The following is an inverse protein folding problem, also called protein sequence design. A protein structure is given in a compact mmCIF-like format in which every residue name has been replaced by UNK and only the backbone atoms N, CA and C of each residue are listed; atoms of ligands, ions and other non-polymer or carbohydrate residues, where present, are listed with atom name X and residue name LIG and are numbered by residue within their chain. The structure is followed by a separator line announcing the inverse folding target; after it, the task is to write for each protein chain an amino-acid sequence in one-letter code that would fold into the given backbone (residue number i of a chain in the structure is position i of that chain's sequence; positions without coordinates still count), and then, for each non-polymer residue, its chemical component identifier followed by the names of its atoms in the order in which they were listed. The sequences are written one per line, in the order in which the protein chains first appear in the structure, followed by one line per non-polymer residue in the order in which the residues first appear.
data_IF_184059359378
#
_entry.id   IF_184059359378
#
_cell.length_a   1.000
_cell.length_b   1.000
_cell.length_c   1.000
_cell.angle_alpha   90.00
_cell.angle_beta   90.00
_cell.angle_gamma   90.00
#
_symmetry.space_group_name_H-M   'P 1'
#
loop_
_entity.id
_entity.type
_entity.pdbx_description
1 polymer ?
#
# COMPACT_ATOMS: atom_id res chain seq x y z
N UNK A 1 7.06 -11.51 -15.86
CA UNK A 1 8.02 -12.53 -15.55
C UNK A 1 9.17 -12.91 -16.81
N UNK A 2 8.15 -13.31 -17.90
CA UNK A 2 9.38 -14.15 -19.01
C UNK A 2 10.60 -12.88 -18.99
N UNK A 3 10.50 -11.78 -18.76
CA UNK A 3 11.46 -11.04 -19.37
C UNK A 3 12.65 -10.25 -18.47
N UNK A 4 12.34 -11.42 -16.86
CA UNK A 4 13.40 -11.52 -16.41
C UNK A 4 13.74 -12.95 -15.95
N UNK A 5 13.60 -13.66 -16.90
CA UNK A 5 14.26 -15.23 -16.59
C UNK A 5 13.87 -16.05 -15.98
N UNK A 6 12.57 -16.05 -15.24
CA UNK A 6 11.45 -16.45 -14.48
C UNK A 6 11.40 -18.13 -15.30
N UNK A 7 11.67 -19.05 -14.39
CA UNK A 7 10.52 -20.28 -15.48
C UNK A 7 8.96 -19.63 -14.61
N UNK A 8 8.42 -20.19 -15.66
CA UNK A 8 6.73 -20.18 -15.49
C UNK A 8 6.38 -21.28 -15.16
N UNK A 9 6.61 -22.27 -15.63
CA UNK A 9 6.47 -24.14 -15.49
C UNK A 9 5.27 -24.56 -14.35
N UNK A 10 5.80 -23.83 -13.35
CA UNK A 10 4.93 -24.31 -11.63
C UNK A 10 4.45 -23.16 -11.21
N UNK A 11 4.02 -22.07 -11.95
CA UNK A 11 3.29 -21.02 -11.45
C UNK A 11 2.03 -21.30 -12.25
N UNK A 12 0.97 -21.07 -10.93
CA UNK A 12 -0.56 -20.93 -11.33
C UNK A 12 -0.77 -19.49 -11.26
N UNK A 13 -1.49 -18.77 -12.19
CA UNK A 13 -2.03 -17.59 -12.67
C UNK A 13 -3.61 -17.58 -12.64
N UNK A 14 -3.84 -16.63 -11.64
CA UNK A 14 -4.84 -15.95 -11.46
C UNK A 14 -5.15 -14.67 -11.60
N UNK A 15 -6.59 -14.42 -12.34
CA UNK A 15 -6.61 -12.75 -12.78
C UNK A 15 -7.10 -12.42 -11.18
N UNK A 16 -6.89 -11.60 -10.73
CA UNK A 16 -7.49 -10.65 -9.80
C UNK A 16 -8.45 -9.57 -10.04
N UNK A 17 -9.59 -9.92 -9.06
CA UNK A 17 -10.68 -9.50 -9.44
C UNK A 17 -11.31 -8.24 -8.07
N UNK A 18 -11.89 -7.66 -8.15
CA UNK A 18 -12.48 -6.92 -7.04
C UNK A 18 -12.87 -7.23 -5.98
N UNK A 19 -12.70 -7.02 -4.92
CA UNK A 19 -13.33 -7.82 -3.64
C UNK A 19 -12.40 -9.06 -2.96
N UNK A 20 -12.85 -9.70 -2.23
CA UNK A 20 -12.29 -10.99 -1.22
C UNK A 20 -11.42 -11.94 -2.55
N UNK A 21 -9.72 -12.05 -2.69
CA UNK A 21 -9.18 -12.44 -3.71
C UNK A 21 -8.71 -14.34 -3.13
N UNK A 22 -8.39 -13.96 -1.42
CA UNK A 22 -7.84 -14.94 -0.62
C UNK A 22 -8.43 -15.18 0.56
N UNK A 23 -9.04 -15.81 1.20
CA UNK A 23 -9.45 -16.00 2.65
C UNK A 23 -9.68 -17.65 2.80
N UNK A 24 -8.73 -18.15 4.12
CA UNK A 24 -8.52 -19.69 4.59
C UNK A 24 -8.82 -19.58 5.84
N UNK A 25 -9.74 -18.30 6.57
CA UNK A 25 -9.87 -18.00 7.99
C UNK A 25 -8.81 -17.56 9.00
N UNK A 26 -7.30 -17.49 8.51
CA UNK A 26 -6.75 -16.86 8.99
C UNK A 26 -6.19 -15.73 8.68
N UNK A 27 -5.70 -15.77 6.80
CA UNK A 27 -5.25 -14.80 6.13
C UNK A 27 -6.70 -14.38 5.06
N UNK A 28 -6.83 -13.28 5.19
CA UNK A 28 -7.96 -12.42 4.03
C UNK A 28 -6.92 -11.59 3.41
N UNK A 29 -7.16 -11.68 1.85
CA UNK A 29 -6.64 -10.66 1.29
C UNK A 29 -7.85 -10.02 0.18
N UNK A 30 -8.37 -9.02 0.34
CA UNK A 30 -9.34 -8.12 -0.31
C UNK A 30 -8.74 -7.04 -1.38
N UNK A 31 -8.80 -7.35 -2.44
CA UNK A 31 -8.34 -6.17 -3.78
C UNK A 31 -9.20 -5.42 -4.01
N UNK A 32 -8.71 -4.07 -4.40
CA UNK A 32 -9.41 -3.10 -4.07
C UNK A 32 -9.01 -2.26 -5.13
N UNK A 33 -9.89 -2.21 -6.34
CA UNK A 33 -9.20 -1.59 -7.56
C UNK A 33 -8.96 -0.02 -7.31
N UNK A 34 -7.86 0.23 -8.21
CA UNK A 34 -6.78 1.74 -8.06
C UNK A 34 -7.22 2.03 -9.52
N UNK A 35 -7.02 3.52 -10.06
CA UNK A 35 -7.00 4.01 -10.90
C UNK A 35 -5.96 4.90 -11.83
N UNK A 36 -4.75 3.94 -11.25
CA UNK A 36 -3.33 4.13 -12.20
C UNK A 36 -3.66 3.59 -13.21
N UNK A 37 -3.45 2.36 -13.38
CA UNK A 37 -3.97 2.30 -14.75
C UNK A 37 -4.98 0.87 -14.71
N UNK A 38 -5.47 -0.01 -16.49
CA UNK A 38 -6.15 -0.95 -16.25
C UNK A 38 -5.69 -2.36 -15.04
N UNK A 39 -6.58 -2.40 -14.61
CA UNK A 39 -6.12 -3.61 -13.35
C UNK A 39 -5.44 -3.52 -12.63
N UNK A 40 -5.13 -2.53 -12.34
CA UNK A 40 -4.29 -2.05 -11.08
C UNK A 40 -4.83 -2.45 -9.81
N UNK A 41 -5.02 -2.61 -8.90
CA UNK A 41 -5.60 -3.09 -7.64
C UNK A 41 -4.26 -2.10 -6.34
N UNK A 42 -5.11 -2.24 -5.11
CA UNK A 42 -4.53 -1.55 -3.96
C UNK A 42 -4.88 -3.72 -3.27
N UNK A 43 -4.23 -3.47 -1.93
CA UNK A 43 -4.58 -4.89 -1.49
C UNK A 43 -4.60 -4.78 0.20
N UNK A 44 -5.47 -5.00 0.75
CA UNK A 44 -6.10 -5.11 2.23
C UNK A 44 -5.60 -6.52 2.74
N UNK A 45 -5.00 -6.43 3.39
CA UNK A 45 -4.23 -7.89 4.52
C UNK A 45 -4.94 -8.00 5.20
N UNK A 46 -5.70 -8.54 5.79
CA UNK A 46 -5.85 -8.94 7.64
C UNK A 46 -5.49 -10.22 7.95
N UNK A 47 -4.97 -10.87 8.96
CA UNK A 47 -4.59 -11.83 9.46
C UNK A 47 -4.59 -11.63 11.36
N UNK A 48 -4.80 -12.27 11.67
CA UNK A 48 -4.67 -12.45 13.23
C UNK A 48 -5.63 -11.18 13.84
N UNK A 49 -6.04 -10.73 13.85
CA UNK A 49 -6.91 -9.15 13.98
C UNK A 49 -6.25 -8.09 13.81
N UNK A 50 -4.99 -8.29 13.01
CA UNK A 50 -3.97 -7.22 12.50
C UNK A 50 -3.92 -7.10 11.02
N UNK A 51 -4.21 -5.81 10.92
CA UNK A 51 -4.32 -5.34 9.31
C UNK A 51 -3.33 -4.85 8.51
N UNK A 52 -3.24 -5.13 7.18
CA UNK A 52 -2.09 -4.39 6.17
C UNK A 52 -2.70 -3.57 5.12
N UNK A 53 -2.46 -2.52 4.79
CA UNK A 53 -2.89 -1.74 3.23
C UNK A 53 -1.79 -1.40 2.77
N UNK A 54 -1.98 -1.99 1.37
CA UNK A 54 -0.54 -2.17 0.51
C UNK A 54 -1.64 -1.42 -1.06
N UNK A 55 -1.07 0.64 -0.81
CA UNK A 55 -2.05 0.74 -2.30
C UNK A 55 -1.80 0.54 -3.43
N UNK A 56 -0.59 -0.32 -3.61
CA UNK A 56 -0.16 -0.24 -5.27
C UNK A 56 0.40 1.12 -5.30
N UNK A 57 0.40 1.32 -6.76
CA UNK A 57 0.48 2.66 -7.52
C UNK A 57 -1.06 3.23 -7.90
N UNK A 58 -0.89 4.60 -7.38
CA UNK A 58 -2.43 5.10 -7.38
C UNK A 58 -2.32 6.12 -8.52
N UNK A 59 -3.68 6.57 -8.57
CA UNK A 59 -3.41 7.53 -9.83
C UNK A 59 -2.82 8.96 -8.85
N UNK A 60 -3.84 9.12 -8.14
CA UNK A 60 -3.71 10.36 -6.94
C UNK A 60 -4.28 9.40 -5.44
N UNK A 61 -4.22 9.75 -4.21
CA UNK A 61 -4.34 9.73 -2.79
C UNK A 61 -5.71 10.17 -2.83
N UNK A 62 -5.84 11.59 -3.43
CA UNK A 62 -7.29 12.03 -3.33
C UNK A 62 -8.74 11.24 -4.10
N UNK A 63 -8.21 10.87 -5.11
CA UNK A 63 -8.96 9.87 -6.40
C UNK A 63 -9.47 8.84 -5.91
N UNK A 64 -8.43 7.53 -5.63
CA UNK A 64 -8.29 6.49 -5.51
C UNK A 64 -7.78 5.65 -4.18
N UNK A 65 -7.26 6.36 -3.25
CA UNK A 65 -6.84 6.20 -1.99
C UNK A 65 -7.75 5.19 -1.00
N UNK A 66 -7.96 3.59 -1.02
CA UNK A 66 -8.58 2.69 -0.42
C UNK A 66 -9.18 3.57 0.89
N UNK A 67 -10.71 3.21 0.72
CA UNK A 67 -11.97 3.72 1.56
C UNK A 67 -11.70 2.62 2.96
N UNK A 68 -11.50 1.79 2.95
CA UNK A 68 -11.24 0.78 4.13
C UNK A 68 -10.14 1.34 5.37
N UNK A 69 -9.35 2.11 4.83
CA UNK A 69 -7.74 2.08 5.57
C UNK A 69 -8.62 3.05 7.00
N UNK A 70 -10.13 3.79 6.17
CA UNK A 70 -10.59 4.84 7.19
C UNK A 70 -11.74 4.31 8.15
N UNK A 71 -11.93 3.22 7.58
CA UNK A 71 -13.12 2.46 8.22
C UNK A 71 -12.41 1.41 9.25
N UNK A 72 -11.55 0.97 8.96
CA UNK A 72 -10.66 -0.35 9.64
C UNK A 72 -9.06 0.35 10.23
N UNK A 73 -8.91 -0.16 11.24
CA UNK A 73 -7.50 0.06 12.09
C UNK A 73 -6.43 -0.77 10.82
N UNK A 74 -5.40 -0.35 10.97
CA UNK A 74 -4.02 -1.16 10.57
C UNK A 74 -2.93 -0.91 11.10
N UNK A 75 -2.02 -1.86 10.94
CA UNK A 75 -0.41 -1.96 11.28
C UNK A 75 0.35 -1.28 10.80
N UNK A 76 0.04 -1.28 9.28
CA UNK A 76 0.94 -0.28 8.54
C UNK A 76 0.12 0.02 7.14
N UNK A 77 0.48 1.29 6.67
CA UNK A 77 0.09 1.64 5.19
C UNK A 77 1.07 1.70 4.97
N UNK A 78 1.00 0.68 3.13
CA UNK A 78 2.51 0.70 2.43
C UNK A 78 1.83 1.46 1.20
N UNK A 79 2.48 2.28 1.28
CA UNK A 79 2.31 3.78 -0.14
C UNK A 79 3.40 4.19 -1.08
N UNK A 80 3.20 4.07 -1.94
CA UNK A 80 4.15 4.78 -3.18
C UNK A 80 4.52 6.33 -3.12
N UNK A 81 5.37 6.40 -3.37
CA UNK A 81 5.84 8.29 -3.64
C UNK A 81 6.60 8.53 -5.21
N UNK A 82 6.12 7.76 -6.21
CA UNK A 82 6.77 7.88 -7.18
C UNK A 82 6.29 8.96 -8.41
N UNK A 83 5.25 9.02 -8.15
CA UNK A 83 3.67 9.78 -9.29
C UNK A 83 3.32 10.82 -8.93
N UNK A 84 3.47 11.30 -7.65
CA UNK A 84 2.21 12.54 -6.95
C UNK A 84 3.55 12.99 -5.94
N UNK A 85 3.58 14.21 -5.46
CA UNK A 85 4.41 13.99 -4.16
C UNK A 85 3.32 13.85 -2.92
N UNK A 86 4.45 13.39 -1.99
CA UNK A 86 4.09 12.61 -1.20
C UNK A 86 3.01 13.39 -0.02
N UNK A 87 3.47 14.41 0.51
CA UNK A 87 2.15 15.31 1.05
C UNK A 87 1.27 15.53 0.34
N UNK A 88 1.04 15.15 -0.61
CA UNK A 88 -0.97 14.81 -1.23
C UNK A 88 -1.47 13.74 0.09
N UNK A 89 -0.45 13.00 0.47
CA UNK A 89 -1.37 11.75 1.26
C UNK A 89 -1.68 12.47 2.74
N UNK A 90 -1.39 13.57 2.91
CA UNK A 90 -1.62 14.25 4.10
C UNK A 90 -3.10 13.96 4.67
N UNK A 91 -4.22 14.61 4.13
CA UNK A 91 -5.78 14.35 4.03
C UNK A 91 -6.32 13.39 4.42
N UNK A 92 -5.49 11.87 3.09
CA UNK A 92 -6.07 10.95 3.82
C UNK A 92 -5.16 9.95 4.87
N UNK A 93 -4.30 10.01 5.26
CA UNK A 93 -3.46 9.52 5.83
C UNK A 93 -3.85 9.82 7.40
N UNK A 94 -4.17 11.20 7.60
CA UNK A 94 -4.62 11.79 8.67
C UNK A 94 -6.03 11.45 9.27
N UNK A 95 -6.85 10.86 8.45
CA UNK A 95 -8.31 10.62 8.47
C UNK A 95 -8.12 8.61 8.67
N UNK A 96 -6.92 8.07 8.60
CA UNK A 96 -7.05 6.65 8.87
C UNK A 96 -6.32 6.50 10.10
N UNK A 97 -7.16 5.43 11.10
CA UNK A 97 -6.38 4.81 12.01
C UNK A 97 -4.92 3.44 12.24
N UNK A 98 -3.95 4.53 11.96
CA UNK A 98 -2.72 3.22 11.26
C UNK A 98 -1.79 3.73 12.36
N UNK A 99 -1.14 2.70 12.26
CA UNK A 99 0.40 2.78 13.67
C UNK A 99 1.33 3.08 13.01
N UNK A 100 1.66 3.00 11.54
CA UNK A 100 2.80 3.37 11.10
C UNK A 100 2.61 3.88 9.54
N UNK A 101 3.34 4.49 9.09
CA UNK A 101 3.14 4.62 7.33
C UNK A 101 4.63 4.36 6.52
N UNK A 102 4.61 3.04 5.57
CA UNK A 102 5.77 2.77 4.86
C UNK A 102 5.37 3.07 3.60
N UNK A 103 6.76 3.46 3.10
CA UNK A 103 6.90 4.74 2.37
C UNK A 103 7.93 3.99 0.86
N UNK A 104 7.41 2.69 -0.41
CA UNK A 104 7.90 2.17 -1.26
C UNK A 104 7.90 2.96 -2.26
N UNK A 105 8.36 2.45 -3.55
CA UNK A 105 8.46 3.42 -4.43
C UNK A 105 8.21 4.13 -5.04
N UNK A 106 9.35 4.99 -4.42
CA UNK A 106 9.55 6.39 -4.50
C UNK A 106 10.51 6.78 -5.17
N UNK A 107 10.79 8.12 -6.05
CA UNK A 107 11.43 8.85 -6.60
C UNK A 107 12.75 9.54 -5.91
N UNK A 108 13.73 9.40 -6.23
CA UNK A 108 14.51 10.50 -5.62
C UNK A 108 13.75 11.88 -5.47
N UNK A 109 13.24 12.58 -6.35
CA UNK A 109 13.07 13.60 -6.34
C UNK A 109 11.67 13.87 -4.97
N UNK A 110 11.16 12.74 -4.70
CA UNK A 110 10.08 13.07 -3.98
C UNK A 110 10.44 12.55 -2.36
N UNK A 111 11.83 12.55 -1.84
CA UNK A 111 12.12 12.02 -0.76
C UNK A 111 12.12 13.42 0.15
N UNK A 112 12.24 14.68 -0.60
CA UNK A 112 11.66 15.61 0.47
C UNK A 112 10.57 16.59 0.99
N UNK A 113 9.74 15.81 -0.17
CA UNK A 113 8.32 15.10 0.41
C UNK A 113 7.74 14.27 1.75
N UNK A 114 8.49 13.30 1.49
CA UNK A 114 8.34 12.17 2.51
C UNK A 114 8.84 12.38 3.23
N UNK A 115 9.82 13.68 3.65
CA UNK A 115 10.49 13.93 4.68
C UNK A 115 9.40 14.91 5.61
N UNK A 116 8.62 15.98 4.56
CA UNK A 116 7.52 16.71 5.03
C UNK A 116 6.67 15.92 5.66
N UNK A 117 5.91 15.48 4.81
CA UNK A 117 4.56 14.29 5.46
C UNK A 117 5.26 13.72 6.81
N UNK A 118 6.15 13.25 6.96
CA UNK A 118 6.34 12.83 8.17
C UNK A 118 6.53 13.75 9.37
N UNK A 119 6.91 14.92 8.96
CA UNK A 119 7.21 16.11 10.12
C UNK A 119 5.25 16.67 10.24
N UNK A 120 4.60 16.34 9.18
CA UNK A 120 3.07 16.76 9.27
C UNK A 120 2.18 16.38 10.06
N UNK A 121 2.63 14.91 9.42
CA UNK A 121 2.02 13.71 10.56
C UNK A 121 2.05 13.11 11.99
N UNK A 122 3.23 13.97 12.23
CA UNK A 122 4.16 13.41 13.65
C UNK A 122 2.33 13.31 14.55
N UNK A 123 2.70 12.28 15.79
CA UNK A 123 3.12 11.76 16.13
C UNK A 123 3.48 9.95 15.07
N UNK A 124 2.72 10.15 14.07
CA UNK A 124 2.61 8.90 13.43
C UNK A 124 3.97 8.55 12.71
N UNK A 125 4.28 7.89 12.52
CA UNK A 125 5.73 7.47 11.99
C UNK A 125 5.40 7.19 10.80
N UNK A 126 6.10 7.85 9.88
CA UNK A 126 6.70 7.45 8.43
C UNK A 126 7.98 7.30 7.90
N UNK A 127 8.12 5.86 7.54
CA UNK A 127 9.69 6.08 7.16
C UNK A 127 9.40 4.91 5.50
N UNK A 128 10.81 5.35 5.13
CA UNK A 128 10.95 4.64 3.94
C UNK A 128 11.44 2.99 4.04
N UNK A 129 11.35 2.01 2.73
CA UNK A 129 11.31 0.85 3.01
C UNK A 129 12.21 0.47 2.14
N UNK A 130 13.22 -0.28 2.35
CA UNK A 130 14.74 -0.32 0.86
C UNK A 130 14.47 -1.70 0.70
N UNK A 131 14.87 -2.02 -0.30
CA UNK A 131 14.85 -3.73 -0.32
C UNK A 131 15.48 -4.72 0.90
N UNK A 132 14.58 -5.53 0.91
CA UNK A 132 15.86 -6.43 1.90
C UNK A 132 15.28 -6.22 3.43
N UNK A 133 14.64 -4.88 3.89
CA UNK A 133 13.63 -4.66 5.13
C UNK A 133 13.08 -5.48 5.50
N UNK A 134 13.14 -5.93 6.41
CA UNK A 134 12.12 -7.20 7.44
C UNK A 134 10.89 -6.15 8.52
N UNK A 135 9.79 -6.99 8.34
CA UNK A 135 9.02 -5.57 9.31
C UNK A 135 8.23 -6.96 10.27
N UNK A 136 8.72 -7.02 11.66
CA UNK A 136 7.22 -7.99 12.13
C UNK A 136 6.04 -7.37 12.58
N UNK A 137 4.88 -7.46 12.53
CA UNK A 137 3.68 -7.42 12.70
C UNK A 137 3.30 -8.34 14.22
#
# INVERSE_FOLDING_TARGET
LKANHCEMRDLRFKKVTDGTIFDDGYLKVTAIPTQHCPDSHAFFVEAEGKAVLFTGDLKHPNVDFPKIAKEKPTEFVICEAAHFPATDYTPVLAACSTKQVLVNHYAPWNIPNVMQLAETLAPLPVKFVNDGMQITL
#
